data_IF_341295858632
#
_entry.id   IF_341295858632
#
_cell.length_a   1.000
_cell.length_b   1.000
_cell.length_c   1.000
_cell.angle_alpha   90.00
_cell.angle_beta   90.00
_cell.angle_gamma   90.00
#
_symmetry.space_group_name_H-M   'P 1'
#
loop_
_entity.id
_entity.type
_entity.pdbx_description
1 polymer ?
#
# COMPACT_ATOMS: atom_id res chain seq x y z
N UNK A 1 9.27 10.85 18.29
CA UNK A 1 8.90 11.10 17.23
C UNK A 1 9.41 11.67 16.42
N UNK A 2 9.72 11.09 15.05
CA UNK A 2 10.11 11.63 13.85
C UNK A 2 9.64 11.63 12.65
N UNK A 3 8.84 12.83 13.05
CA UNK A 3 8.39 13.27 11.85
C UNK A 3 8.91 13.97 10.71
N UNK A 4 8.89 12.76 9.63
CA UNK A 4 10.03 13.77 8.17
C UNK A 4 8.78 13.46 6.99
N UNK A 5 8.79 14.73 6.80
CA UNK A 5 7.72 15.49 5.13
C UNK A 5 6.25 15.22 5.26
N UNK A 6 5.67 15.94 6.24
CA UNK A 6 4.03 15.99 5.96
C UNK A 6 3.81 17.13 5.27
N UNK A 7 2.51 17.33 4.45
CA UNK A 7 2.66 18.66 3.37
C UNK A 7 1.12 18.49 3.25
N UNK A 8 -0.02 19.49 3.28
CA UNK A 8 -0.98 19.92 3.73
C UNK A 8 -1.93 18.47 3.79
N UNK A 9 -1.78 18.35 5.16
CA UNK A 9 -2.49 17.48 6.09
C UNK A 9 -3.42 17.54 7.48
N UNK A 10 -4.05 17.06 7.97
CA UNK A 10 -4.95 17.00 9.24
C UNK A 10 -5.06 16.00 9.63
N UNK A 11 -4.73 15.96 11.03
CA UNK A 11 -5.32 14.79 11.92
C UNK A 11 -3.99 13.69 11.92
N UNK A 12 -2.44 13.77 11.33
CA UNK A 12 -1.95 12.95 11.03
C UNK A 12 -1.04 11.96 12.16
N UNK A 13 -0.99 11.25 12.56
CA UNK A 13 -0.02 10.49 13.90
C UNK A 13 0.99 9.53 12.81
N UNK A 14 2.47 9.74 14.03
CA UNK A 14 3.01 8.63 13.64
C UNK A 14 4.07 8.83 11.94
N UNK A 15 4.00 9.69 10.88
CA UNK A 15 4.13 9.40 9.65
C UNK A 15 5.53 9.95 9.41
N UNK A 16 5.53 9.03 8.30
CA UNK A 16 6.96 9.58 7.42
C UNK A 16 6.62 9.09 5.83
N UNK A 17 6.96 10.64 5.47
CA UNK A 17 6.34 11.03 4.06
C UNK A 17 5.04 10.94 3.93
N UNK A 18 3.76 11.82 4.30
CA UNK A 18 2.78 11.58 4.02
C UNK A 18 2.59 12.97 3.05
N UNK A 19 1.76 12.75 1.97
CA UNK A 19 1.39 14.04 1.19
C UNK A 19 0.05 14.09 1.18
N UNK A 20 -0.80 15.71 1.21
CA UNK A 20 -2.18 15.80 1.29
C UNK A 20 -3.31 14.28 1.65
N UNK A 21 -2.94 14.14 2.86
CA UNK A 21 -3.70 13.48 3.60
C UNK A 21 -4.37 13.69 4.92
N UNK A 22 -5.33 12.92 5.38
CA UNK A 22 -6.45 12.79 6.18
C UNK A 22 -6.81 12.03 7.36
N UNK A 23 -6.78 12.31 8.21
CA UNK A 23 -6.97 11.11 9.39
C UNK A 23 -6.00 9.97 9.21
N UNK A 24 -4.44 10.03 9.54
CA UNK A 24 -3.95 9.28 9.13
C UNK A 24 -3.25 8.65 10.72
N UNK A 25 -3.31 7.24 10.91
CA UNK A 25 -2.72 6.96 11.74
C UNK A 25 -1.45 5.73 11.87
N UNK A 26 -0.12 5.48 12.20
CA UNK A 26 0.63 4.87 11.98
C UNK A 26 1.37 4.36 10.40
N UNK A 27 1.80 5.30 9.63
CA UNK A 27 2.12 5.80 8.36
C UNK A 27 2.99 5.75 8.04
N UNK A 28 3.43 5.12 7.00
CA UNK A 28 4.75 5.15 6.36
C UNK A 28 4.85 5.32 4.71
N UNK A 29 5.36 6.27 4.10
CA UNK A 29 5.17 6.60 2.62
C UNK A 29 3.98 6.55 2.26
N UNK A 30 3.13 7.40 3.02
CA UNK A 30 1.61 7.81 1.88
C UNK A 30 1.86 8.83 1.01
N UNK A 31 1.41 8.33 -0.42
CA UNK A 31 2.00 9.75 -1.67
C UNK A 31 0.40 9.85 -2.00
N UNK A 32 -0.02 11.05 -1.99
CA UNK A 32 -1.78 11.72 -2.86
C UNK A 32 -2.96 10.94 -2.12
N UNK A 33 -3.43 12.17 -1.40
CA UNK A 33 -4.60 12.04 -1.39
C UNK A 33 -5.60 10.92 -0.63
N UNK A 34 -5.34 10.30 0.55
CA UNK A 34 -5.41 9.42 1.21
C UNK A 34 -6.51 9.84 2.52
N UNK A 35 -7.19 9.53 2.99
CA UNK A 35 -8.30 9.60 4.08
C UNK A 35 -8.42 8.35 4.52
N UNK A 36 -8.72 8.51 5.56
CA UNK A 36 -9.06 7.59 6.90
C UNK A 36 -8.64 6.37 7.07
N UNK A 37 -7.21 6.26 6.94
CA UNK A 37 -5.98 5.16 6.91
C UNK A 37 -5.81 4.72 8.63
N UNK A 38 -5.43 3.25 9.01
CA UNK A 38 -4.95 2.81 9.99
C UNK A 38 -3.94 1.89 9.73
N UNK A 39 -2.85 1.94 10.07
CA UNK A 39 -1.45 0.68 10.01
C UNK A 39 -1.55 0.46 8.60
N UNK A 40 -1.30 1.37 7.49
CA UNK A 40 -0.98 1.26 6.34
C UNK A 40 0.86 1.32 5.95
N UNK A 41 1.07 0.69 5.23
CA UNK A 41 2.51 0.85 4.41
C UNK A 41 2.76 0.73 3.02
N UNK A 42 3.14 2.14 2.91
CA UNK A 42 3.38 2.00 1.42
C UNK A 42 2.22 2.19 0.18
N UNK A 43 0.95 3.05 0.77
CA UNK A 43 -0.55 2.84 0.35
C UNK A 43 -0.73 4.67 -0.25
N UNK A 44 -1.02 4.01 -1.66
CA UNK A 44 -1.38 5.57 -1.93
C UNK A 44 -2.57 5.45 -2.61
N UNK A 45 -2.98 6.69 -2.09
CA UNK A 45 -4.59 6.97 -2.70
C UNK A 45 -5.90 6.24 -2.43
N UNK A 46 -5.32 5.90 -1.29
CA UNK A 46 -6.49 4.86 -0.54
C UNK A 46 -7.43 5.56 0.57
N UNK A 47 -8.75 5.08 0.59
CA UNK A 47 -9.99 5.79 1.29
C UNK A 47 -10.55 4.45 2.63
N UNK A 48 -10.77 5.21 3.51
CA UNK A 48 -11.47 4.48 4.37
C UNK A 48 -10.62 2.78 4.50
N UNK A 49 -9.70 2.62 4.56
CA UNK A 49 -9.15 1.59 4.89
C UNK A 49 -7.75 0.94 5.86
N UNK A 50 -7.83 -0.04 6.24
CA UNK A 50 -6.66 -0.57 7.49
C UNK A 50 -6.09 -1.55 7.22
N UNK A 51 -5.03 -1.44 7.34
CA UNK A 51 -4.14 -2.79 7.49
C UNK A 51 -3.39 -3.18 6.12
N UNK A 52 -3.20 -1.80 4.94
CA UNK A 52 -2.76 -2.13 3.57
C UNK A 52 -1.43 -1.89 3.82
N UNK A 53 -0.95 -3.34 2.85
CA UNK A 53 0.68 -2.96 2.20
C UNK A 53 0.84 -3.04 1.00
N UNK A 54 1.37 -2.07 0.44
CA UNK A 54 1.91 -1.90 -1.42
C UNK A 54 0.72 -1.97 -1.59
N UNK A 55 -0.59 -0.68 -1.24
CA UNK A 55 -1.69 -0.72 -2.01
C UNK A 55 -1.96 0.42 -2.49
N UNK A 56 -2.84 0.71 -3.59
CA UNK A 56 -2.82 1.91 -4.25
C UNK A 56 -4.64 1.60 -4.69
N UNK A 57 -5.06 2.85 -4.51
CA UNK A 57 -6.58 3.05 -4.88
C UNK A 57 -7.48 1.96 -4.54
N UNK A 58 -7.29 2.03 -3.16
CA UNK A 58 -8.34 1.06 -2.68
C UNK A 58 -9.19 1.71 -1.83
N UNK A 59 -10.53 1.16 -2.10
CA UNK A 59 -11.52 2.13 -1.12
C UNK A 59 -12.28 0.79 -0.25
N UNK A 60 -12.59 1.09 1.34
CA UNK A 60 -13.74 0.34 2.31
C UNK A 60 -12.76 -1.41 2.42
N UNK A 61 -11.50 -1.45 2.40
CA UNK A 61 -10.39 -2.46 2.18
C UNK A 61 -9.92 -2.81 3.44
N UNK A 62 -9.77 -3.54 4.06
CA UNK A 62 -9.04 -4.15 5.13
C UNK A 62 -8.00 -5.39 4.84
N UNK A 63 -7.23 -5.54 5.82
CA UNK A 63 -5.91 -6.40 5.42
C UNK A 63 -5.23 -7.05 3.84
N UNK A 64 -5.07 -5.91 3.27
CA UNK A 64 -4.58 -6.05 1.60
C UNK A 64 -2.83 -6.40 1.63
N UNK A 65 -2.40 -7.21 0.91
CA UNK A 65 -1.07 -6.90 0.48
C UNK A 65 -1.04 -6.78 -1.31
N UNK A 66 -0.30 -5.56 -1.69
CA UNK A 66 -0.34 -5.30 -3.18
C UNK A 66 -1.45 -5.54 -4.02
N UNK A 67 -1.92 -5.13 -3.84
CA UNK A 67 -3.83 -4.63 -4.19
C UNK A 67 -4.03 -3.42 -4.89
N UNK A 68 -4.46 -3.45 -6.27
CA UNK A 68 -4.83 -1.87 -6.85
C UNK A 68 -5.82 -1.76 -7.22
N UNK A 69 -6.89 -0.78 -7.55
CA UNK A 69 -8.02 -0.89 -7.67
C UNK A 69 -9.04 -1.54 -6.83
N UNK A 70 -8.98 -1.91 -5.55
CA UNK A 70 -9.93 -2.50 -5.05
C UNK A 70 -10.87 -1.85 -4.11
N UNK A 71 -12.09 -2.32 -4.54
CA UNK A 71 -13.27 -2.37 -3.42
C UNK A 71 -13.73 -3.20 -2.67
N UNK A 72 -14.06 -3.13 -1.69
CA UNK A 72 -14.71 -3.79 -0.95
C UNK A 72 -13.91 -5.11 -0.34
N UNK A 73 -12.32 -5.44 0.02
CA UNK A 73 -12.10 -6.59 -0.58
C UNK A 73 -11.55 -6.72 1.27
N UNK A 74 -11.23 -7.87 1.63
CA UNK A 74 -10.68 -8.72 2.81
C UNK A 74 -9.83 -9.39 2.75
N UNK A 75 -8.94 -9.23 3.62
CA UNK A 75 -7.93 -10.51 3.42
C UNK A 75 -7.20 -11.16 2.96
N UNK A 76 -6.93 -10.27 1.61
CA UNK A 76 -6.50 -11.09 0.17
C UNK A 76 -5.13 -9.93 -0.05
N UNK A 77 -4.33 -10.53 -1.50
CA UNK A 77 -3.29 -10.16 -1.73
C UNK A 77 -3.44 -10.46 -3.48
N UNK A 78 -2.72 -9.88 -4.09
CA UNK A 78 -2.32 -9.52 -5.49
C UNK A 78 -3.22 -9.22 -6.27
N UNK A 79 -4.53 -8.57 -5.43
CA UNK A 79 -5.72 -8.18 -6.51
C UNK A 79 -5.84 -7.27 -7.77
N UNK A 80 -6.28 -6.78 -8.54
CA UNK A 80 -6.23 -5.85 -9.45
C UNK A 80 -7.62 -5.93 -9.84
N UNK A 81 -7.87 -4.48 -9.87
CA UNK A 81 -9.49 -4.63 -10.22
C UNK A 81 -10.50 -5.08 -9.80
N UNK A 82 -10.25 -5.51 -8.73
CA UNK A 82 -11.36 -6.35 -7.59
C UNK A 82 -12.11 -5.65 -7.05
N UNK A 83 -13.55 -6.43 -6.57
CA UNK A 83 -14.33 -5.99 -5.92
C UNK A 83 -15.69 -6.64 -5.30
N UNK A 84 -15.77 -6.98 -4.03
CA UNK A 84 -15.91 -8.19 -3.07
C UNK A 84 -15.06 -9.30 -2.63
N UNK A 85 -14.04 -9.23 -3.06
CA UNK A 85 -12.93 -10.20 -2.56
C UNK A 85 -12.57 -10.52 -1.07
N UNK A 86 -12.73 -11.73 -0.72
CA UNK A 86 -12.65 -11.90 0.77
C UNK A 86 -11.96 -13.43 0.50
N UNK A 87 -10.40 -13.39 1.33
CA UNK A 87 -9.37 -14.24 1.29
C UNK A 87 -9.09 -14.72 -0.11
N UNK A 88 -9.11 -13.79 -0.87
CA UNK A 88 -8.48 -13.91 -2.39
C UNK A 88 -9.97 -14.80 -2.86
N UNK A 89 -11.26 -14.55 -2.73
CA UNK A 89 -12.07 -15.32 -3.66
C UNK A 89 -13.73 -14.68 -3.83
N UNK A 90 -13.52 -14.40 -4.82
CA UNK A 90 -14.83 -13.99 -4.79
C UNK A 90 -16.00 -14.22 -4.67
N UNK A 91 -16.53 -13.31 -3.82
CA UNK A 91 -18.21 -13.06 -3.37
C UNK A 91 -18.97 -12.04 -3.81
N UNK A 92 -20.10 -12.38 -3.91
CA UNK A 92 -21.29 -11.35 -3.69
C UNK A 92 -21.42 -10.64 -2.74
N UNK A 93 -22.13 -9.49 -3.39
CA UNK A 93 -22.22 -7.91 -2.38
C UNK A 93 -22.65 -8.37 -0.92
N UNK A 94 -23.60 -9.00 -0.77
CA UNK A 94 -24.57 -9.28 0.04
C UNK A 94 -23.56 -10.33 1.21
N UNK A 95 -23.00 -11.63 0.45
CA UNK A 95 -22.15 -12.34 1.38
C UNK A 95 -20.85 -11.69 1.89
N UNK A 96 -20.55 -10.46 0.95
CA UNK A 96 -19.23 -9.51 1.67
C UNK A 96 -19.79 -9.05 3.23
N UNK A 97 -20.81 -8.78 3.01
CA UNK A 97 -21.30 -7.58 4.10
C UNK A 97 -21.83 -8.63 4.94
N UNK A 98 -22.85 -9.51 5.03
CA UNK A 98 -23.02 -10.71 5.56
C UNK A 98 -21.39 -11.12 6.53
N UNK A 99 -20.27 -11.54 5.87
CA UNK A 99 -18.99 -11.90 6.77
C UNK A 99 -18.49 -10.90 7.36
N UNK A 100 -17.97 -9.58 6.78
CA UNK A 100 -17.43 -8.64 7.56
C UNK A 100 -18.37 -8.05 8.94
N UNK A 101 -19.85 -8.19 8.78
CA UNK A 101 -20.71 -7.45 9.93
C UNK A 101 -20.57 -8.96 10.89
N UNK A 102 -20.07 -10.27 10.88
CA UNK A 102 -20.25 -11.26 11.58
C UNK A 102 -18.71 -11.00 12.08
N UNK A 103 -17.68 -10.05 12.00
CA UNK A 103 -16.07 -10.03 11.73
C UNK A 103 -16.49 -8.70 13.40
N UNK A 104 -16.36 -8.75 14.08
CA UNK A 104 -16.73 -7.62 15.22
C UNK A 104 -15.32 -6.80 15.15
N UNK A 105 -14.47 -6.07 13.90
CA UNK A 105 -12.86 -5.47 13.65
C UNK A 105 -13.18 -4.68 14.59
N UNK A 106 -13.90 -4.03 15.68
CA UNK A 106 -13.48 -3.24 16.77
C UNK A 106 -13.02 -3.85 17.87
N UNK A 107 -13.39 -5.18 18.05
CA UNK A 107 -12.92 -6.38 19.03
C UNK A 107 -11.67 -6.45 19.18
N UNK A 108 -10.79 -6.20 19.59
CA UNK A 108 -9.03 -6.42 19.97
C UNK A 108 -8.84 -8.03 19.79
N UNK A 109 -9.75 -9.02 20.56
CA UNK A 109 -9.52 -10.66 20.20
C UNK A 109 -9.68 -10.79 18.33
N UNK A 110 -10.63 -10.17 17.92
CA UNK A 110 -11.06 -10.17 16.38
C UNK A 110 -9.74 -9.84 15.60
N UNK A 111 -9.53 -8.74 16.04
CA UNK A 111 -8.35 -7.63 15.48
C UNK A 111 -6.68 -8.92 15.42
N UNK A 112 -7.07 -9.78 16.45
CA UNK A 112 -5.32 -10.47 16.71
C UNK A 112 -5.55 -11.41 16.37
N UNK A 113 -6.64 -12.29 16.11
CA UNK A 113 -7.22 -13.50 15.10
C UNK A 113 -6.92 -12.98 13.60
N UNK A 114 -7.14 -11.97 12.95
CA UNK A 114 -7.42 -11.40 11.98
C UNK A 114 -5.42 -11.03 11.37
N UNK A 115 -4.81 -10.05 12.53
CA UNK A 115 -3.17 -9.77 12.34
C UNK A 115 -2.40 -11.03 11.92
N UNK A 116 -2.58 -12.19 13.03
CA UNK A 116 -2.27 -13.58 12.65
C UNK A 116 -2.56 -14.37 11.42
N UNK A 117 -3.56 -14.45 10.13
CA UNK A 117 -4.08 -14.73 9.45
C UNK A 117 -3.59 -13.54 7.77
N UNK A 118 -3.87 -12.33 8.16
CA UNK A 118 -2.75 -11.52 7.62
C UNK A 118 -1.23 -11.37 7.46
N UNK A 119 -0.74 -12.23 8.43
CA UNK A 119 0.59 -12.09 8.76
C UNK A 119 0.95 -13.92 8.04
N UNK A 120 0.16 -14.50 7.63
CA UNK A 120 -0.01 -15.85 6.40
C UNK A 120 0.24 -15.24 5.43
N UNK A 121 -1.24 -14.21 4.97
CA UNK A 121 -1.42 -13.80 3.13
C UNK A 121 0.19 -13.10 3.18
N UNK A 122 1.07 -11.67 4.15
CA UNK A 122 1.67 -11.23 3.91
C UNK A 122 2.78 -12.66 3.11
N UNK A 123 3.21 -13.19 3.96
CA UNK A 123 4.31 -14.64 3.54
C UNK A 123 4.34 -15.51 2.37
N UNK A 124 2.70 -15.64 1.75
CA UNK A 124 2.29 -16.23 0.60
C UNK A 124 2.25 -15.34 -0.45
N UNK A 125 2.18 -13.87 0.07
CA UNK A 125 1.91 -12.91 -1.53
C UNK A 125 2.97 -12.87 -2.06
N UNK A 126 2.84 -12.52 -3.12
CA UNK A 126 3.52 -12.78 -4.88
C UNK A 126 4.34 -11.35 -5.14
N UNK A 127 5.55 -11.10 -4.32
CA UNK A 127 6.27 -9.89 -4.47
C UNK A 127 7.10 -9.73 -5.84
N UNK A 128 6.53 -8.00 -6.45
CA UNK A 128 7.86 -8.19 -7.36
C UNK A 128 8.77 -7.74 -6.66
N UNK A 129 9.92 -8.42 -7.52
CA UNK A 129 11.29 -8.32 -8.00
C UNK A 129 12.13 -6.99 -7.29
N UNK A 130 11.34 -6.43 -8.13
CA UNK A 130 11.71 -4.43 -8.59
C UNK A 130 10.56 -3.69 -8.95
N UNK A 131 10.70 -2.45 -7.97
CA UNK A 131 9.74 -1.33 -8.55
C UNK A 131 10.61 -0.80 -9.70
N UNK A 132 9.79 -1.15 -10.78
CA UNK A 132 10.33 0.05 -12.20
C UNK A 132 9.16 0.52 -12.60
N UNK A 133 9.04 1.48 -12.72
CA UNK A 133 7.75 2.42 -14.12
C UNK A 133 9.01 3.14 -14.63
N UNK A 134 8.84 2.98 -16.67
CA UNK A 134 9.26 3.07 -17.69
C UNK A 134 10.71 3.24 -17.78
N UNK A 135 11.25 1.95 -17.37
CA UNK A 135 12.82 1.58 -17.19
C UNK A 135 12.87 0.96 -18.29
N UNK A 136 14.29 1.50 -18.78
CA UNK A 136 15.21 0.44 -19.52
C UNK A 136 16.32 0.10 -19.43
N UNK A 137 16.92 -1.05 -19.53
CA UNK A 137 18.23 -1.35 -19.27
C UNK A 137 18.51 -1.41 -17.59
N UNK A 138 17.64 -1.36 -16.82
CA UNK A 138 18.21 -1.14 -15.50
C UNK A 138 18.05 -2.22 -14.80
N UNK A 139 18.82 -1.80 -13.45
CA UNK A 139 19.26 -2.73 -12.32
C UNK A 139 18.98 -2.24 -10.98
N UNK A 140 17.92 -2.34 -9.95
CA UNK A 140 17.91 -2.09 -8.54
C UNK A 140 16.65 -1.32 -8.33
N UNK A 141 15.95 -0.73 -7.47
CA UNK A 141 14.33 -0.88 -7.08
C UNK A 141 14.15 0.84 -6.74
N UNK A 142 12.62 0.76 -6.72
CA UNK A 142 12.10 2.21 -6.47
C UNK A 142 12.57 2.92 -8.15
N UNK A 143 12.72 3.14 -8.84
CA UNK A 143 13.34 3.30 -10.45
C UNK A 143 12.06 4.33 -11.32
N UNK A 144 11.65 5.14 -11.39
CA UNK A 144 11.03 5.45 -12.47
C UNK A 144 11.68 6.88 -13.81
N UNK A 145 11.38 6.50 -14.99
CA UNK A 145 12.06 6.68 -16.10
C UNK A 145 14.07 6.93 -15.50
N UNK A 146 13.98 5.35 -16.07
CA UNK A 146 15.66 5.81 -15.62
C UNK A 146 15.70 4.50 -17.13
N UNK A 147 17.22 5.32 -18.09
CA UNK A 147 17.56 4.56 -18.93
C UNK A 147 19.27 3.91 -18.38
N UNK A 148 19.29 3.01 -18.55
CA UNK A 148 20.88 2.30 -18.95
C UNK A 148 21.44 2.81 -17.01
N UNK A 149 20.33 2.12 -16.54
CA UNK A 149 20.54 2.67 -14.68
C UNK A 149 21.38 1.28 -14.01
N UNK A 150 22.77 1.09 -13.15
CA UNK A 150 23.06 0.09 -12.97
C UNK A 150 22.81 0.43 -11.38
N UNK A 151 22.28 -0.66 -10.83
CA UNK A 151 22.54 -0.39 -9.27
C UNK A 151 21.90 0.41 -8.67
N UNK A 152 20.58 1.09 -9.12
CA UNK A 152 20.43 2.68 -8.68
C UNK A 152 19.06 2.16 -7.80
N UNK A 153 18.79 3.03 -6.73
CA UNK A 153 17.82 2.93 -6.03
C UNK A 153 17.07 4.48 -5.54
N UNK A 154 15.94 4.33 -5.72
CA UNK A 154 15.31 5.50 -5.52
C UNK A 154 16.17 6.85 -6.72
N UNK A 155 15.98 6.52 -7.75
CA UNK A 155 16.00 7.32 -8.62
C UNK A 155 14.95 7.68 -10.10
N UNK A 156 15.09 8.98 -9.82
CA UNK A 156 13.85 9.48 -10.92
C UNK A 156 14.45 9.87 -11.91
N UNK A 157 14.20 10.25 -13.53
CA UNK A 157 14.50 11.02 -14.82
C UNK A 157 15.76 10.95 -14.31
N UNK A 158 16.61 9.52 -15.05
CA UNK A 158 17.96 9.13 -15.16
C UNK A 158 18.50 8.40 -16.12
N UNK A 159 19.11 9.16 -16.99
CA UNK A 159 19.93 8.17 -17.57
C UNK A 159 21.17 8.07 -17.80
N UNK A 160 21.60 6.45 -17.95
CA UNK A 160 23.56 6.86 -18.05
C UNK A 160 23.99 6.37 -16.53
N UNK A 161 23.48 6.08 -15.33
CA UNK A 161 24.07 6.21 -14.30
C UNK A 161 23.89 4.92 -13.75
N UNK A 162 25.50 4.66 -12.45
CA UNK A 162 25.92 3.59 -12.04
C UNK A 162 25.71 3.89 -10.33
N UNK A 163 25.31 2.98 -9.80
CA UNK A 163 25.54 3.24 -8.11
C UNK A 163 24.22 4.32 -7.80
N UNK A 164 23.54 4.56 -8.17
CA UNK A 164 22.91 5.86 -7.36
C UNK A 164 22.12 5.70 -6.30
N UNK A 165 21.97 6.33 -5.67
CA UNK A 165 21.13 6.73 -4.37
C UNK A 165 20.52 7.69 -4.33
N UNK A 166 19.00 7.55 -4.47
CA UNK A 166 18.24 9.64 -4.10
C UNK A 166 18.94 10.03 -5.36
N UNK A 167 18.83 9.91 -6.54
CA UNK A 167 18.31 10.90 -7.31
C UNK A 167 17.74 11.45 -7.91
N UNK A 168 17.34 13.05 -8.63
CA UNK A 168 16.50 13.46 -9.82
C UNK A 168 17.56 13.97 -10.55
N UNK A 169 16.81 13.70 -11.59
CA UNK A 169 16.86 14.58 -12.96
C UNK A 169 18.68 14.54 -12.96
N UNK A 170 19.41 13.99 -13.49
CA UNK A 170 21.12 13.72 -14.00
C UNK A 170 20.79 13.34 -14.99
#
# INVERSE_FOLDING_TARGET
LSVSVVRDCENVFYSKSVDKSRDIVDCISIINGSESLYENVEAQSNYNSQYLLLCKNCIDSYYLVDCVNCTNCFLSSNLRNKEFWIRNKQSTRDEYFKEINKLNLKSRVARNILLKEFKEIKKNAIYRFANLTRCVDTTGNYLLNVKNGKNCFEVYNVENSKYCYRGFDY
#
